data_IF_761694698440
#
_entry.id   IF_761694698440
#
_cell.length_a   1.000
_cell.length_b   1.000
_cell.length_c   1.000
_cell.angle_alpha   90.00
_cell.angle_beta   90.00
_cell.angle_gamma   90.00
#
_symmetry.space_group_name_H-M   'P 1'
#
loop_
_entity.id
_entity.type
_entity.pdbx_description
1 polymer ?
#
# COMPACT_ATOMS: atom_id res chain seq x y z
N UNK A 1 -41.24 -4.09 13.70
CA UNK A 1 -40.08 -3.08 13.05
C UNK A 1 -39.34 -4.11 13.56
N UNK A 2 -38.55 -4.58 12.48
CA UNK A 2 -36.95 -5.21 12.48
C UNK A 2 -36.02 -4.47 12.46
N UNK A 3 -35.18 -3.46 13.06
CA UNK A 3 -34.13 -2.85 13.45
C UNK A 3 -33.03 -4.42 12.73
N UNK A 4 -32.86 -4.54 11.45
CA UNK A 4 -31.76 -5.21 10.90
C UNK A 4 -30.28 -4.20 10.63
N UNK A 5 -29.57 -4.17 11.66
CA UNK A 5 -28.44 -3.05 11.52
C UNK A 5 -28.19 -3.50 9.54
N UNK A 6 -28.05 -3.23 9.18
CA UNK A 6 -27.30 -3.36 7.51
C UNK A 6 -25.74 -2.77 7.66
N UNK A 7 -25.64 -3.90 8.38
CA UNK A 7 -23.79 -4.08 8.11
C UNK A 7 -23.15 -3.68 6.45
N UNK A 8 -23.23 -2.80 6.24
CA UNK A 8 -22.59 -2.48 4.74
C UNK A 8 -21.56 -3.37 4.79
N UNK A 9 -21.38 -4.26 3.33
CA UNK A 9 -20.33 -5.07 2.89
C UNK A 9 -19.06 -4.28 3.26
N UNK A 10 -18.28 -5.36 3.99
CA UNK A 10 -16.61 -4.42 3.60
C UNK A 10 -16.45 -4.45 2.14
N UNK A 11 -16.78 -5.12 1.41
CA UNK A 11 -16.43 -4.39 -0.04
C UNK A 11 -17.01 -3.47 -0.66
N UNK A 12 -17.82 -2.67 0.27
CA UNK A 12 -18.77 -1.45 -0.39
C UNK A 12 -17.93 -0.59 0.42
N UNK A 13 -17.25 -0.74 1.26
CA UNK A 13 -16.46 0.06 1.67
C UNK A 13 -15.24 0.68 1.38
N UNK A 14 -14.82 2.64 1.08
CA UNK A 14 -13.65 2.92 0.60
C UNK A 14 -12.81 2.50 1.12
N UNK A 15 -11.36 1.62 0.03
CA UNK A 15 -10.46 1.08 0.75
C UNK A 15 -9.27 1.39 0.07
N UNK A 16 -8.04 1.16 0.85
CA UNK A 16 -7.02 1.58 0.19
C UNK A 16 -6.17 0.11 0.39
N UNK A 17 -5.38 -0.42 -1.16
CA UNK A 17 -4.65 -1.31 -1.53
C UNK A 17 -3.01 -0.25 -1.21
N UNK A 18 -2.61 -0.76 -0.14
CA UNK A 18 -0.47 -0.23 0.04
C UNK A 18 0.09 -1.19 -0.12
N UNK A 19 1.28 -0.68 -0.81
CA UNK A 19 2.21 -1.69 -1.13
C UNK A 19 3.81 -0.91 -0.92
N UNK A 20 4.33 -1.63 -0.32
CA UNK A 20 5.56 -1.03 -0.05
C UNK A 20 7.33 -1.36 -0.99
N UNK A 21 8.06 -1.10 -1.08
CA UNK A 21 9.92 -0.79 -1.26
C UNK A 21 10.23 -0.67 -0.36
N UNK A 22 10.86 -1.42 -0.22
CA UNK A 22 12.25 -1.50 0.80
C UNK A 22 13.65 -1.53 0.57
N UNK A 23 14.60 -1.15 1.29
CA UNK A 23 16.25 -1.41 0.84
C UNK A 23 16.32 -3.36 1.61
N UNK A 24 15.44 -3.89 2.59
CA UNK A 24 15.47 -5.17 2.78
C UNK A 24 13.97 -5.35 3.75
N UNK A 25 14.34 -6.16 4.59
CA UNK A 25 13.47 -7.38 5.50
C UNK A 25 13.37 -6.53 6.39
N UNK A 26 14.13 -6.01 7.61
CA UNK A 26 14.72 -5.94 8.63
C UNK A 26 14.20 -4.33 9.26
N UNK A 27 13.12 -4.44 9.87
CA UNK A 27 12.29 -3.09 10.50
C UNK A 27 13.33 -2.49 11.06
N UNK A 28 14.48 -3.04 11.80
CA UNK A 28 15.28 -1.73 12.43
C UNK A 28 16.48 -1.47 11.29
N UNK A 29 16.47 -1.71 10.19
CA UNK A 29 17.99 -1.66 9.42
C UNK A 29 17.22 -0.48 8.28
N UNK A 30 16.21 -1.45 7.46
CA UNK A 30 15.71 -1.24 6.32
C UNK A 30 14.73 -0.04 6.36
N UNK A 31 15.24 0.79 5.22
CA UNK A 31 13.72 1.76 4.74
C UNK A 31 13.22 1.70 3.80
N UNK A 32 12.07 2.34 3.41
CA UNK A 32 11.00 2.66 2.34
C UNK A 32 11.94 3.27 1.07
N UNK A 33 11.93 2.87 0.09
CA UNK A 33 12.06 3.10 -1.14
C UNK A 33 11.03 3.37 -1.97
N UNK A 34 9.86 2.97 -1.94
CA UNK A 34 8.83 3.43 -2.85
C UNK A 34 7.60 3.28 -1.80
N UNK A 35 6.31 4.45 -2.38
CA UNK A 35 4.95 3.99 -1.58
C UNK A 35 4.14 3.79 -2.37
N UNK A 36 3.48 2.57 -2.80
CA UNK A 36 2.25 2.73 -4.39
C UNK A 36 1.22 2.24 -2.94
N UNK A 37 -0.44 3.45 -3.86
CA UNK A 37 -1.52 3.24 -2.98
C UNK A 37 -2.46 3.32 -4.39
N UNK A 38 -3.66 2.27 -4.12
CA UNK A 38 -4.52 2.30 -4.77
C UNK A 38 -5.97 2.72 -4.08
N UNK A 39 -6.49 3.53 -3.76
CA UNK A 39 -7.93 3.88 -3.54
C UNK A 39 -9.40 3.42 -4.39
N UNK A 40 -10.08 2.56 -3.93
CA UNK A 40 -11.05 1.68 -4.59
C UNK A 40 -12.08 1.51 -3.34
N UNK A 41 -13.51 1.24 -4.33
CA UNK A 41 -14.60 0.85 -3.56
C UNK A 41 -15.20 0.05 -4.85
N UNK A 42 -15.36 -1.63 -3.72
CA UNK A 42 -15.59 -2.33 -5.14
C UNK A 42 -14.70 -2.55 -5.80
N UNK A 43 -15.50 -2.64 -7.26
CA UNK A 43 -14.21 -2.80 -8.47
C UNK A 43 -13.93 -1.09 -8.90
N UNK A 44 -14.32 -0.32 -8.29
CA UNK A 44 -14.59 1.03 -8.70
C UNK A 44 -12.97 1.55 -8.45
N UNK A 45 -11.98 2.24 -9.12
CA UNK A 45 -11.08 2.47 -8.52
C UNK A 45 -11.38 4.24 -8.91
N UNK A 46 -11.11 4.74 -7.55
CA UNK A 46 -11.02 6.23 -7.28
C UNK A 46 -10.04 6.87 -7.63
N UNK A 47 -9.03 6.41 -6.78
CA UNK A 47 -7.53 7.37 -7.13
C UNK A 47 -6.22 6.41 -6.89
N UNK A 48 -5.37 6.72 -7.25
CA UNK A 48 -3.78 6.00 -7.36
C UNK A 48 -2.48 7.18 -6.77
N UNK A 49 -1.81 6.53 -6.16
CA UNK A 49 -0.62 7.66 -5.50
C UNK A 49 0.48 6.49 -5.64
N UNK A 50 1.59 7.19 -6.45
CA UNK A 50 2.87 6.84 -6.52
C UNK A 50 4.04 7.49 -6.24
N UNK A 51 5.04 7.29 -5.48
CA UNK A 51 6.15 8.04 -4.54
C UNK A 51 7.37 7.35 -4.24
N UNK A 52 8.56 7.92 -4.78
CA UNK A 52 9.83 7.35 -4.52
C UNK A 52 10.05 8.12 -3.67
N UNK A 53 10.52 7.46 -2.73
CA UNK A 53 11.79 7.75 -1.33
C UNK A 53 13.22 7.89 -0.87
N UNK A 54 13.85 8.91 -1.02
CA UNK A 54 15.14 8.66 -0.85
C UNK A 54 15.56 8.05 0.36
N UNK A 55 16.04 6.79 0.50
CA UNK A 55 16.18 6.31 1.39
C UNK A 55 17.77 6.85 2.61
N UNK A 56 18.37 7.48 1.52
CA UNK A 56 19.80 8.11 2.43
C UNK A 56 20.93 7.44 2.14
N UNK A 57 20.64 6.70 1.25
CA UNK A 57 21.72 5.12 1.22
C UNK A 57 21.71 4.61 0.01
N UNK A 58 22.87 3.53 -0.08
CA UNK A 58 23.03 3.17 -1.32
C UNK A 58 21.65 1.67 -0.98
N UNK A 59 21.01 1.51 -2.52
CA UNK A 59 19.94 0.12 -2.36
C UNK A 59 21.01 -1.50 -3.02
N UNK A 60 20.74 -2.00 -2.02
CA UNK A 60 22.16 -3.41 -2.25
C UNK A 60 21.06 -4.29 -3.71
N UNK A 61 22.48 -4.18 -4.15
CA UNK A 61 21.93 -4.61 -5.50
C UNK A 61 21.32 -5.86 -5.62
N UNK A 62 20.89 -6.73 -5.00
CA UNK A 62 19.40 -7.86 -4.93
C UNK A 62 18.21 -7.23 -4.78
N UNK A 63 17.83 -6.17 -4.42
CA UNK A 63 16.98 -5.68 -4.13
C UNK A 63 16.27 -4.50 -4.98
N UNK A 64 17.53 -4.00 -6.07
CA UNK A 64 17.18 -3.35 -7.10
C UNK A 64 16.91 -4.40 -8.63
N UNK A 65 17.27 -5.60 -8.25
CA UNK A 65 17.03 -6.53 -9.20
C UNK A 65 15.08 -7.22 -8.72
N UNK A 66 14.77 -7.15 -7.64
CA UNK A 66 13.90 -7.77 -7.39
C UNK A 66 12.95 -6.92 -7.36
N UNK A 67 12.63 -5.58 -7.81
CA UNK A 67 11.53 -4.01 -7.57
C UNK A 67 12.31 -3.74 -8.27
#
# INVERSE_FOLDING_TARGET
MSLLSQTTSPFEQICVALDLETTGLDENRDTIIEVGAVKFQGEEIIDTFQTFVNPGRNIPEFIQRLT
#
